data_IF_580256780986
#
_entry.id   IF_580256780986
#
_cell.length_a   1.000
_cell.length_b   1.000
_cell.length_c   1.000
_cell.angle_alpha   90.00
_cell.angle_beta   90.00
_cell.angle_gamma   90.00
#
_symmetry.space_group_name_H-M   'P 1'
#
loop_
_entity.id
_entity.type
_entity.pdbx_description
1 polymer ?
#
# COMPACT_ATOMS: atom_id res chain seq x y z
N UNK A 1 6.09 -35.70 -22.36
CA UNK A 1 6.50 -33.95 -21.31
C UNK A 1 7.97 -33.74 -21.82
N UNK A 2 8.14 -32.42 -22.20
CA UNK A 2 8.78 -32.16 -22.74
C UNK A 2 10.34 -32.04 -22.10
N UNK A 3 11.80 -31.54 -23.10
CA UNK A 3 12.51 -31.67 -22.12
C UNK A 3 13.46 -30.08 -22.78
N UNK A 4 14.42 -29.53 -22.35
CA UNK A 4 15.48 -28.70 -22.91
C UNK A 4 16.24 -29.01 -23.80
N UNK A 5 16.16 -28.08 -24.67
CA UNK A 5 16.72 -28.37 -26.18
C UNK A 5 18.42 -27.87 -26.04
N UNK A 6 18.90 -28.01 -24.90
CA UNK A 6 20.58 -27.64 -24.81
C UNK A 6 21.13 -28.86 -23.75
N UNK A 7 21.97 -29.46 -24.42
CA UNK A 7 22.72 -30.92 -23.97
C UNK A 7 23.53 -30.66 -22.84
N UNK A 8 24.26 -29.31 -22.94
CA UNK A 8 25.49 -29.14 -21.58
C UNK A 8 24.06 -29.27 -20.36
N UNK A 9 23.09 -28.59 -20.37
CA UNK A 9 22.10 -28.14 -19.31
C UNK A 9 21.70 -29.70 -19.12
N UNK A 10 21.29 -30.48 -19.51
CA UNK A 10 21.27 -31.55 -19.55
C UNK A 10 22.02 -32.93 -19.07
N UNK A 11 23.42 -32.47 -19.35
CA UNK A 11 24.43 -33.17 -18.80
C UNK A 11 25.07 -32.84 -17.28
N UNK A 12 24.71 -31.62 -17.39
CA UNK A 12 25.05 -30.86 -15.92
C UNK A 12 23.91 -31.49 -14.44
N UNK A 13 22.95 -31.34 -15.50
CA UNK A 13 21.83 -31.73 -14.18
C UNK A 13 21.48 -33.32 -14.04
N UNK A 14 22.06 -34.27 -14.98
CA UNK A 14 22.28 -35.95 -14.85
C UNK A 14 23.61 -36.06 -13.55
N UNK A 15 25.00 -35.25 -13.86
CA UNK A 15 26.10 -35.39 -12.89
C UNK A 15 25.51 -34.85 -11.54
N UNK A 16 24.85 -33.51 -11.34
CA UNK A 16 24.37 -33.49 -10.19
C UNK A 16 23.10 -34.47 -8.99
N UNK A 17 22.10 -35.18 -9.83
CA UNK A 17 21.71 -35.84 -9.54
C UNK A 17 22.84 -37.31 -9.24
N UNK A 18 23.16 -38.13 -9.84
CA UNK A 18 24.49 -39.03 -9.53
C UNK A 18 25.03 -38.94 -8.32
N UNK A 19 25.73 -37.79 -8.24
CA UNK A 19 26.34 -37.40 -7.14
C UNK A 19 25.83 -37.03 -5.71
N UNK A 20 24.33 -36.32 -5.71
CA UNK A 20 23.74 -36.19 -4.63
C UNK A 20 22.69 -37.80 -4.64
N UNK A 21 23.43 -38.64 -5.39
CA UNK A 21 22.49 -39.98 -5.11
C UNK A 21 24.01 -40.98 -4.33
N UNK A 22 25.37 -40.58 -4.79
CA UNK A 22 25.92 -41.31 -4.44
C UNK A 22 26.42 -41.17 -3.00
N UNK A 23 26.39 -39.68 -2.55
CA UNK A 23 26.63 -38.80 -1.20
C UNK A 23 25.28 -38.78 -0.14
N UNK A 24 23.85 -39.56 -0.50
CA UNK A 24 22.89 -39.64 0.26
C UNK A 24 22.20 -38.20 0.27
N UNK A 25 22.84 -37.26 -0.22
CA UNK A 25 22.53 -35.71 -0.35
C UNK A 25 21.03 -35.44 -0.57
N UNK A 26 20.39 -35.36 0.60
CA UNK A 26 18.40 -34.75 -0.54
C UNK A 26 19.03 -33.07 -0.49
N UNK A 27 18.93 -33.24 -1.66
CA UNK A 27 18.28 -32.35 -2.62
C UNK A 27 17.09 -31.53 -2.13
N UNK A 28 17.13 -30.10 -1.72
CA UNK A 28 15.54 -29.88 -1.83
C UNK A 28 14.64 -28.42 -2.38
N UNK A 29 14.60 -28.62 -3.36
CA UNK A 29 13.98 -27.50 -4.33
C UNK A 29 13.41 -26.52 -3.39
N UNK A 30 13.59 -24.97 -2.85
CA UNK A 30 12.97 -24.58 -2.50
C UNK A 30 12.29 -23.17 -3.34
N UNK A 31 11.18 -23.66 -3.75
CA UNK A 31 10.13 -22.69 -4.18
C UNK A 31 10.47 -21.27 -5.37
N UNK A 32 9.50 -21.25 -6.21
CA UNK A 32 8.85 -20.31 -6.85
C UNK A 32 8.29 -18.92 -7.01
N UNK A 33 7.40 -18.35 -7.63
CA UNK A 33 7.21 -18.62 -9.09
C UNK A 33 7.67 -17.14 -10.13
N UNK A 34 7.02 -17.94 -11.34
CA UNK A 34 5.98 -17.30 -12.82
C UNK A 34 6.45 -15.91 -13.36
N UNK A 35 6.52 -15.35 -14.57
CA UNK A 35 6.29 -13.95 -14.99
C UNK A 35 6.75 -13.91 -15.91
N UNK A 36 7.00 -14.58 -17.08
CA UNK A 36 6.61 -14.23 -18.88
C UNK A 36 5.47 -15.26 -19.27
N UNK A 37 4.73 -15.57 -18.67
CA UNK A 37 3.94 -17.05 -19.24
C UNK A 37 2.56 -17.15 -19.57
N UNK A 38 2.05 -16.25 -19.80
CA UNK A 38 0.46 -16.03 -20.68
C UNK A 38 0.67 -16.74 -21.98
N UNK A 39 2.00 -16.45 -22.84
CA UNK A 39 2.27 -17.18 -23.92
C UNK A 39 2.84 -18.41 -24.12
N UNK A 40 3.87 -18.58 -23.09
CA UNK A 40 4.41 -19.88 -22.49
C UNK A 40 3.07 -21.06 -22.49
N UNK A 41 2.32 -20.64 -21.55
CA UNK A 41 0.61 -21.26 -21.33
C UNK A 41 -0.13 -21.14 -22.35
N UNK A 42 -0.09 -20.51 -22.85
CA UNK A 42 -0.76 -21.03 -24.77
C UNK A 42 -0.11 -22.03 -25.75
N UNK A 43 1.33 -21.65 -25.76
CA UNK A 43 1.79 -22.14 -26.72
C UNK A 43 2.30 -24.14 -26.12
N UNK A 44 2.06 -24.53 -24.64
CA UNK A 44 2.32 -25.45 -23.70
C UNK A 44 0.92 -25.91 -24.02
N UNK A 45 0.16 -25.40 -24.70
CA UNK A 45 -1.31 -26.16 -25.04
C UNK A 45 -1.74 -26.28 -26.45
N UNK A 46 -0.74 -25.54 -27.23
CA UNK A 46 -0.83 -25.42 -28.26
C UNK A 46 -0.07 -26.02 -29.16
N UNK A 47 1.28 -26.49 -29.06
CA UNK A 47 2.56 -27.42 -29.87
C UNK A 47 2.59 -28.60 -29.81
N UNK A 48 2.80 -29.49 -30.53
CA UNK A 48 3.05 -30.79 -31.19
C UNK A 48 1.58 -31.75 -30.56
N UNK A 49 1.24 -32.09 -31.53
CA UNK A 49 0.36 -33.26 -32.26
C UNK A 49 1.28 -34.72 -32.17
N UNK A 50 2.44 -34.85 -32.31
CA UNK A 50 3.35 -35.99 -32.34
C UNK A 50 3.93 -36.34 -31.18
N UNK A 51 2.70 -37.41 -31.09
CA UNK A 51 3.48 -38.15 -29.28
C UNK A 51 4.85 -38.41 -29.05
N UNK A 52 5.26 -39.06 -30.70
CA UNK A 52 6.59 -39.88 -30.35
C UNK A 52 8.21 -39.27 -29.87
N UNK A 53 7.96 -37.65 -30.49
CA UNK A 53 8.64 -36.84 -29.84
C UNK A 53 8.58 -36.24 -28.29
N UNK A 54 7.92 -36.70 -27.64
CA UNK A 54 7.48 -36.88 -26.18
C UNK A 54 7.77 -38.17 -25.26
N UNK A 55 7.83 -39.07 -25.88
CA UNK A 55 8.28 -40.34 -25.06
C UNK A 55 9.65 -40.56 -24.26
N UNK A 56 9.70 -40.25 -23.31
CA UNK A 56 11.29 -40.20 -22.76
C UNK A 56 11.36 -41.09 -21.59
N UNK A 57 10.45 -41.97 -21.44
CA UNK A 57 10.65 -43.66 -20.51
C UNK A 57 9.56 -44.56 -20.99
N UNK A 58 9.62 -45.60 -21.20
CA UNK A 58 8.84 -46.98 -21.93
C UNK A 58 7.66 -46.83 -21.63
N UNK A 59 7.48 -46.46 -20.26
CA UNK A 59 5.91 -46.16 -20.13
C UNK A 59 5.78 -44.70 -19.22
N UNK A 60 4.35 -44.41 -20.17
CA UNK A 60 4.91 -42.95 -19.63
C UNK A 60 2.63 -42.78 -19.99
N UNK A 61 2.96 -41.33 -19.33
CA UNK A 61 0.94 -40.96 -19.62
C UNK A 61 0.47 -40.12 -20.60
N UNK A 62 -0.43 -40.13 -21.54
CA UNK A 62 -0.55 -38.94 -22.20
C UNK A 62 -1.59 -38.19 -21.88
N UNK A 63 -1.96 -36.52 -22.08
CA UNK A 63 -3.30 -36.09 -21.76
C UNK A 63 -4.48 -36.51 -22.83
N UNK A 64 -3.36 -36.54 -24.25
CA UNK A 64 -4.28 -36.85 -25.41
C UNK A 64 -4.21 -38.49 -25.71
N UNK A 65 -5.29 -38.83 -26.30
CA UNK A 65 -5.39 -40.56 -26.71
C UNK A 65 -4.35 -40.82 -27.47
N UNK A 66 -3.21 -41.91 -27.04
CA UNK A 66 -1.70 -42.64 -27.71
C UNK A 66 -1.84 -43.96 -26.94
N UNK A 67 -1.99 -44.47 -28.55
CA UNK A 67 -1.89 -45.97 -28.74
C UNK A 67 -0.79 -46.39 -28.13
N UNK A 68 0.05 -45.85 -27.50
CA UNK A 68 1.68 -46.33 -26.98
C UNK A 68 1.35 -45.47 -25.41
N UNK A 69 0.88 -44.84 -25.03
CA UNK A 69 0.98 -44.66 -23.56
C UNK A 69 0.30 -45.16 -22.44
N UNK A 70 0.73 -45.68 -21.49
CA UNK A 70 0.60 -46.60 -20.87
C UNK A 70 -1.17 -46.72 -19.61
N UNK A 71 -1.41 -45.05 -20.00
CA UNK A 71 -2.52 -44.30 -19.40
C UNK A 71 -2.73 -43.77 -19.97
N UNK A 72 -4.15 -42.77 -19.93
CA UNK A 72 -4.74 -41.97 -20.55
C UNK A 72 -4.95 -40.99 -19.12
N UNK A 73 -4.78 -39.62 -19.25
CA UNK A 73 -4.45 -38.66 -18.01
C UNK A 73 -3.85 -39.28 -16.62
N UNK A 74 -2.92 -38.58 -16.71
CA UNK A 74 -1.94 -39.34 -15.10
C UNK A 74 -2.59 -39.02 -13.93
N UNK A 75 -3.99 -37.62 -13.25
CA UNK A 75 -4.67 -37.31 -12.41
C UNK A 75 -5.61 -38.40 -11.93
N UNK A 76 -5.74 -39.08 -13.18
CA UNK A 76 -6.75 -41.07 -12.60
C UNK A 76 -6.09 -41.79 -12.06
N UNK A 77 -4.33 -42.02 -12.04
CA UNK A 77 -3.93 -43.06 -11.31
C UNK A 77 -3.30 -42.44 -10.25
N UNK A 78 -2.87 -43.64 -9.52
CA UNK A 78 -2.61 -43.77 -7.77
C UNK A 78 -1.60 -43.55 -8.15
N UNK A 79 -0.79 -42.41 -7.30
CA UNK A 79 0.93 -42.27 -7.43
C UNK A 79 1.56 -43.05 -6.18
N UNK A 80 1.19 -43.04 -5.72
CA UNK A 80 1.61 -43.50 -4.02
C UNK A 80 2.71 -45.13 -4.32
N UNK A 81 2.79 -45.76 -5.40
CA UNK A 81 3.24 -46.92 -5.22
C UNK A 81 4.28 -46.44 -6.77
N UNK A 82 4.23 -45.34 -7.29
CA UNK A 82 5.02 -44.95 -8.50
C UNK A 82 6.29 -44.13 -8.24
N UNK A 83 7.34 -44.08 -8.16
CA UNK A 83 8.37 -43.69 -8.36
C UNK A 83 8.58 -42.81 -9.87
N UNK A 84 7.94 -41.62 -9.59
CA UNK A 84 7.29 -41.03 -11.51
C UNK A 84 8.29 -39.93 -11.75
N UNK A 85 8.27 -39.89 -13.00
CA UNK A 85 9.04 -38.44 -13.34
C UNK A 85 8.31 -37.48 -14.21
N UNK A 86 8.10 -35.96 -13.63
CA UNK A 86 7.00 -35.32 -14.51
C UNK A 86 6.88 -33.94 -14.70
N UNK A 87 6.76 -33.86 -15.88
CA UNK A 87 6.78 -32.06 -16.29
C UNK A 87 5.27 -31.33 -16.60
N UNK A 88 4.45 -31.21 -15.38
CA UNK A 88 3.31 -30.89 -15.16
C UNK A 88 3.20 -29.48 -16.12
N UNK A 89 2.53 -29.12 -16.72
CA UNK A 89 1.83 -28.26 -17.34
C UNK A 89 1.13 -27.25 -16.35
N UNK A 90 1.62 -25.78 -16.28
CA UNK A 90 1.54 -24.91 -15.19
C UNK A 90 -0.44 -24.68 -14.90
N UNK A 91 -1.42 -24.88 -15.75
CA UNK A 91 -2.45 -24.96 -15.19
C UNK A 91 -2.94 -26.26 -13.97
N UNK A 92 -2.13 -27.07 -14.46
CA UNK A 92 -2.05 -28.35 -13.36
C UNK A 92 -0.93 -28.82 -12.10
N UNK A 93 -0.11 -27.64 -12.13
CA UNK A 93 1.06 -27.79 -11.28
C UNK A 93 0.26 -27.68 -9.44
N UNK A 94 -0.69 -27.13 -9.20
CA UNK A 94 -1.22 -27.61 -8.33
C UNK A 94 -2.06 -28.26 -7.97
N UNK A 95 -2.39 -29.10 -8.62
CA UNK A 95 -2.99 -30.34 -8.32
C UNK A 95 -2.08 -31.64 -8.29
N UNK A 96 -0.87 -31.25 -9.03
CA UNK A 96 0.03 -31.89 -9.26
C UNK A 96 0.71 -32.48 -7.40
N UNK A 97 0.68 -31.09 -6.78
CA UNK A 97 1.32 -31.15 -6.13
C UNK A 97 0.88 -31.57 -5.01
N UNK A 98 -0.69 -31.36 -4.86
CA UNK A 98 -1.50 -31.63 -3.86
C UNK A 98 -1.71 -33.34 -3.97
N UNK A 99 -2.01 -33.69 -4.98
CA UNK A 99 -2.08 -35.27 -5.37
C UNK A 99 -0.55 -35.81 -4.75
N UNK A 100 0.43 -35.35 -5.14
CA UNK A 100 1.41 -35.87 -4.44
C UNK A 100 1.59 -35.89 -2.26
N UNK A 101 1.26 -34.85 -2.18
CA UNK A 101 1.01 -34.59 -0.77
C UNK A 101 -0.03 -35.78 -0.19
N UNK A 102 -1.22 -35.77 -0.82
CA UNK A 102 -2.38 -36.47 -0.78
C UNK A 102 -2.08 -38.08 -0.39
N UNK A 103 -1.63 -38.39 -1.48
CA UNK A 103 -1.22 -40.10 -2.01
C UNK A 103 0.39 -40.26 -1.38
N UNK A 104 1.11 -39.58 -0.48
CA UNK A 104 2.33 -39.55 -0.20
C UNK A 104 3.25 -40.16 -1.13
N UNK A 105 3.04 -39.49 -2.47
CA UNK A 105 3.48 -40.36 -3.47
C UNK A 105 5.25 -39.83 -3.74
N UNK A 106 6.45 -40.61 -4.44
CA UNK A 106 7.47 -40.33 -4.60
C UNK A 106 7.96 -39.82 -6.09
N UNK A 107 8.49 -38.50 -6.19
CA UNK A 107 8.82 -38.72 -7.54
C UNK A 107 9.61 -37.63 -8.19
N UNK A 108 10.07 -37.12 -8.78
CA UNK A 108 10.87 -35.96 -9.75
C UNK A 108 10.30 -35.05 -10.45
N UNK A 109 9.81 -34.02 -9.82
CA UNK A 109 8.85 -32.94 -11.02
C UNK A 109 9.75 -32.20 -11.36
N UNK A 110 10.13 -31.89 -12.60
CA UNK A 110 11.03 -30.81 -13.77
C UNK A 110 9.88 -29.80 -13.73
N UNK A 111 10.02 -28.65 -13.74
CA UNK A 111 9.06 -27.42 -14.07
C UNK A 111 10.42 -26.25 -14.57
N UNK A 112 9.99 -25.72 -15.87
CA UNK A 112 10.33 -24.31 -16.50
C UNK A 112 10.61 -23.50 -15.06
N UNK A 113 11.87 -22.93 -15.50
CA UNK A 113 12.21 -21.31 -14.33
C UNK A 113 11.82 -20.23 -14.60
N UNK A 114 10.70 -19.68 -14.33
CA UNK A 114 9.75 -18.51 -14.28
C UNK A 114 9.90 -17.23 -13.29
N UNK A 115 10.41 -16.45 -13.24
CA UNK A 115 10.66 -15.09 -11.99
C UNK A 115 9.61 -13.70 -11.70
N UNK A 116 8.87 -13.42 -12.50
CA UNK A 116 7.83 -12.02 -12.08
C UNK A 116 6.47 -12.30 -11.36
N UNK A 117 5.92 -13.37 -11.67
CA UNK A 117 4.28 -12.72 -11.01
C UNK A 117 4.16 -13.09 -9.70
N UNK A 118 2.67 -12.85 -9.17
CA UNK A 118 1.31 -13.02 -10.08
C UNK A 118 0.76 -11.25 -9.74
N UNK A 119 1.68 -10.69 -8.87
CA UNK A 119 1.42 -9.16 -9.01
C UNK A 119 1.17 -8.16 -10.48
N UNK A 120 1.98 -8.67 -11.30
CA UNK A 120 1.83 -7.60 -12.85
C UNK A 120 0.85 -8.33 -13.34
N UNK A 121 0.62 -9.12 -13.68
CA UNK A 121 -0.97 -9.82 -14.51
C UNK A 121 -2.25 -9.09 -13.58
N UNK A 122 -1.93 -8.11 -12.71
CA UNK A 122 -2.82 -7.74 -11.54
C UNK A 122 -2.86 -6.13 -11.66
N UNK A 123 -1.74 -5.58 -12.32
CA UNK A 123 -1.49 -4.15 -12.25
C UNK A 123 -1.53 -3.80 -10.62
N UNK A 124 -0.76 -4.67 -10.27
CA UNK A 124 -0.52 -4.12 -8.34
C UNK A 124 0.85 -3.52 -8.62
N UNK A 125 1.07 -2.02 -7.87
CA UNK A 125 1.92 -1.47 -7.87
C UNK A 125 3.43 -2.12 -6.99
N UNK A 126 4.43 -1.45 -7.40
CA UNK A 126 5.72 -1.70 -6.64
C UNK A 126 4.91 -2.27 -4.92
N UNK A 127 4.58 -0.61 -4.59
CA UNK A 127 4.35 -0.51 -2.76
C UNK A 127 3.47 -1.89 -2.08
N UNK A 128 2.80 -2.33 -2.68
CA UNK A 128 1.79 -3.34 -2.88
C UNK A 128 2.76 -4.52 -2.97
N UNK A 129 3.40 -4.75 -3.61
CA UNK A 129 4.68 -5.62 -3.98
C UNK A 129 5.60 -5.89 -2.54
N UNK A 130 6.02 -4.63 -2.18
CA UNK A 130 6.70 -4.44 -1.37
C UNK A 130 6.18 -4.66 0.46
N UNK A 131 4.94 -4.49 0.09
CA UNK A 131 4.08 -4.67 1.44
C UNK A 131 3.97 -6.40 1.63
N UNK A 132 3.83 -7.59 0.50
CA UNK A 132 4.02 -8.96 0.40
C UNK A 132 5.34 -8.85 1.07
N UNK A 133 6.58 -8.51 0.39
CA UNK A 133 7.84 -8.75 0.67
C UNK A 133 8.22 -8.45 2.00
N UNK A 134 7.44 -7.46 2.52
CA UNK A 134 7.73 -7.49 3.74
C UNK A 134 6.86 -8.28 4.87
N UNK A 135 5.32 -8.87 5.01
CA UNK A 135 5.21 -9.60 5.37
C UNK A 135 5.79 -11.11 5.34
N UNK A 136 6.45 -11.50 4.09
CA UNK A 136 7.42 -12.69 3.86
C UNK A 136 8.73 -12.26 4.21
N UNK A 137 9.46 -11.16 5.08
CA UNK A 137 10.31 -10.86 5.59
C UNK A 137 10.13 -10.87 7.08
N UNK A 138 8.86 -10.91 7.78
CA UNK A 138 8.48 -11.09 8.78
C UNK A 138 8.22 -12.67 9.75
N UNK A 139 7.32 -13.40 8.65
CA UNK A 139 7.29 -15.00 8.83
C UNK A 139 8.38 -16.16 8.52
N UNK A 140 9.34 -15.37 7.62
CA UNK A 140 10.29 -16.35 6.69
C UNK A 140 11.52 -16.46 7.82
N UNK A 141 11.90 -16.96 8.53
CA UNK A 141 13.34 -16.98 9.81
C UNK A 141 13.81 -18.32 8.88
N UNK A 142 15.20 -17.76 8.50
CA UNK A 142 16.08 -18.51 8.03
C UNK A 142 16.55 -19.27 9.58
N UNK A 143 17.62 -20.81 9.25
CA UNK A 143 17.96 -21.44 10.16
C UNK A 143 19.36 -20.67 10.53
N UNK A 144 20.19 -20.15 9.39
CA UNK A 144 21.50 -19.13 9.30
C UNK A 144 21.07 -17.87 10.41
N UNK A 145 19.74 -17.35 10.22
CA UNK A 145 19.44 -16.16 11.10
C UNK A 145 20.41 -14.95 10.58
N UNK A 146 21.13 -15.07 9.83
CA UNK A 146 22.01 -13.61 9.07
C UNK A 146 21.97 -12.48 8.42
N UNK A 147 20.69 -12.87 7.97
CA UNK A 147 19.88 -12.01 7.06
C UNK A 147 18.29 -11.90 7.22
N UNK A 148 17.14 -11.04 6.73
CA UNK A 148 16.17 -11.37 7.22
C UNK A 148 15.65 -11.57 5.37
N UNK A 149 14.65 -12.66 5.30
CA UNK A 149 14.23 -12.86 3.53
C UNK A 149 13.81 -11.76 2.53
N UNK A 150 14.03 -10.52 3.22
CA UNK A 150 13.47 -9.24 2.31
C UNK A 150 14.25 -7.88 2.35
N UNK A 151 15.75 -8.73 2.85
CA UNK A 151 17.29 -8.04 2.78
C UNK A 151 17.95 -9.47 1.64
N UNK A 152 17.74 -10.40 1.45
CA UNK A 152 18.46 -11.43 0.41
C UNK A 152 18.41 -10.69 -0.65
N UNK A 153 20.17 -10.74 -1.37
CA UNK A 153 20.47 -10.39 -2.76
C UNK A 153 19.01 -9.99 -3.79
N UNK A 154 19.21 -11.36 -3.93
CA UNK A 154 17.60 -12.06 -5.22
C UNK A 154 16.84 -10.93 -4.60
N UNK A 155 16.28 -10.90 -3.60
CA UNK A 155 14.59 -10.39 -3.57
C UNK A 155 15.01 -8.64 -2.93
N UNK A 156 16.10 -8.12 -3.03
CA UNK A 156 16.70 -6.94 -3.45
C UNK A 156 16.69 -6.75 -5.07
N UNK A 157 17.56 -7.08 -5.55
CA UNK A 157 17.37 -7.27 -6.99
C UNK A 157 15.90 -7.08 -7.60
N UNK A 158 15.10 -8.18 -7.71
CA UNK A 158 13.91 -8.48 -7.74
C UNK A 158 12.92 -7.62 -7.48
N UNK A 159 13.06 -6.74 -6.45
CA UNK A 159 12.47 -5.45 -6.24
C UNK A 159 13.00 -4.27 -7.03
N UNK A 160 14.73 -4.05 -6.96
CA UNK A 160 15.01 -3.34 -8.26
C UNK A 160 14.01 -3.12 -9.84
N UNK A 161 14.16 -5.15 -10.15
CA UNK A 161 12.82 -5.11 -11.22
C UNK A 161 12.20 -4.31 -11.09
N UNK A 162 10.94 -4.81 -10.30
CA UNK A 162 9.73 -4.41 -10.52
C UNK A 162 9.86 -2.74 -10.05
N UNK A 163 10.74 -2.29 -9.54
CA UNK A 163 10.64 -0.44 -9.98
C UNK A 163 10.70 -0.15 -11.22
N UNK A 164 12.19 -0.48 -11.76
CA UNK A 164 12.41 -0.45 -13.39
C UNK A 164 10.84 -0.27 -14.20
N UNK A 165 10.51 -1.54 -13.77
CA UNK A 165 9.37 -2.36 -14.61
C UNK A 165 8.16 -1.32 -14.26
N UNK A 166 7.83 -0.85 -13.31
CA UNK A 166 6.18 -0.09 -12.21
C UNK A 166 6.98 0.76 -11.46
N UNK A 167 7.83 1.84 -12.08
CA UNK A 167 8.33 3.14 -11.09
C UNK A 167 7.09 3.95 -10.15
N UNK A 168 7.42 3.22 -8.75
CA UNK A 168 6.52 4.26 -7.78
C UNK A 168 7.15 5.68 -7.75
N UNK A 169 6.73 6.27 -8.21
CA UNK A 169 6.98 7.95 -7.94
C UNK A 169 6.55 8.76 -6.60
N UNK A 170 6.20 9.51 -5.59
CA UNK A 170 5.52 9.88 -4.88
C UNK A 170 4.40 10.79 -5.53
N UNK A 171 3.38 10.74 -5.30
CA UNK A 171 1.94 11.35 -5.42
C UNK A 171 1.79 12.57 -5.70
N UNK A 172 2.63 13.19 -5.00
CA UNK A 172 2.98 14.70 -4.24
C UNK A 172 4.27 15.17 -4.93
N UNK A 173 4.60 15.91 -5.85
CA UNK A 173 5.85 16.58 -6.10
C UNK A 173 5.65 18.04 -5.40
N UNK A 174 4.33 18.89 -5.14
CA UNK A 174 4.22 19.97 -5.08
C UNK A 174 3.17 20.06 -4.09
N UNK A 175 2.68 20.83 -3.63
CA UNK A 175 1.43 21.49 -2.71
C UNK A 175 0.50 22.54 -3.45
N UNK A 176 -0.91 22.25 -2.86
CA UNK A 176 -1.40 23.88 -3.14
C UNK A 176 -1.66 24.89 -2.78
N UNK A 177 -1.77 25.69 -3.04
CA UNK A 177 -2.13 26.86 -1.93
C UNK A 177 -3.48 26.90 -1.13
N UNK A 178 -2.05 27.04 0.17
CA UNK A 178 -3.65 26.76 0.98
C UNK A 178 -4.66 28.34 0.89
N UNK A 179 -4.50 29.36 0.51
CA UNK A 179 -5.13 30.41 0.45
C UNK A 179 -6.62 29.71 -0.45
N UNK A 180 -6.39 29.26 -1.12
CA UNK A 180 -7.76 28.70 -2.40
C UNK A 180 -8.88 28.37 -1.65
N UNK A 181 -8.43 27.67 -0.28
CA UNK A 181 -9.33 26.93 0.88
C UNK A 181 -9.82 28.50 1.83
N UNK A 182 -9.07 29.25 2.11
CA UNK A 182 -9.23 29.55 2.67
C UNK A 182 -9.41 31.41 2.27
N UNK A 183 -10.10 31.54 1.03
CA UNK A 183 -10.65 32.48 0.55
C UNK A 183 -12.09 31.95 0.29
N UNK A 184 -11.88 30.61 -0.14
CA UNK A 184 -13.53 30.00 -0.18
C UNK A 184 -13.91 29.97 1.27
N UNK A 185 -13.56 29.96 2.21
CA UNK A 185 -14.17 29.68 3.17
C UNK A 185 -14.46 31.61 3.52
N UNK A 186 -13.41 32.28 3.45
CA UNK A 186 -14.19 34.21 3.91
C UNK A 186 -14.86 34.27 2.38
N UNK A 187 -15.14 33.97 1.40
CA UNK A 187 -16.41 33.98 0.84
C UNK A 187 -18.04 33.42 1.02
N UNK A 188 -18.12 32.91 1.97
CA UNK A 188 -19.07 32.47 2.63
C UNK A 188 -19.51 32.85 3.84
N UNK A 189 -21.27 32.82 4.25
CA UNK A 189 -21.85 33.47 5.27
C UNK A 189 -20.85 32.72 6.50
N UNK A 190 -21.25 33.89 7.67
CA UNK A 190 -20.59 33.57 9.01
C UNK A 190 -21.26 32.37 9.58
N UNK A 191 -20.04 31.93 10.60
CA UNK A 191 -20.00 30.23 11.24
C UNK A 191 -21.75 30.13 11.80
N UNK A 192 -22.46 30.68 12.03
CA UNK A 192 -23.59 31.05 12.28
C UNK A 192 -24.86 30.82 11.32
N UNK A 193 -24.27 30.89 10.47
CA UNK A 193 -25.23 30.81 9.24
C UNK A 193 -25.16 29.85 8.12
N UNK A 194 -23.95 29.23 8.03
CA UNK A 194 -23.57 27.92 7.29
C UNK A 194 -24.55 26.51 8.00
N UNK A 195 -24.61 25.74 6.93
CA UNK A 195 -25.89 24.42 7.25
C UNK A 195 -24.78 23.94 7.94
N UNK A 196 -25.50 22.62 8.79
CA UNK A 196 -24.82 21.92 9.69
C UNK A 196 -23.77 20.54 8.55
N UNK A 197 -24.18 20.63 7.30
CA UNK A 197 -22.71 19.85 6.49
C UNK A 197 -21.20 20.91 6.10
N UNK A 198 -22.24 22.33 5.95
CA UNK A 198 -20.43 23.13 5.50
C UNK A 198 -20.41 23.55 6.76
N UNK A 199 -20.38 23.79 7.56
CA UNK A 199 -19.96 23.63 9.00
C UNK A 199 -19.26 22.32 9.47
N UNK A 200 -19.84 20.99 9.34
CA UNK A 200 -18.87 20.09 9.35
C UNK A 200 -17.91 19.66 8.29
N UNK A 201 -17.77 20.12 7.56
CA UNK A 201 -17.18 20.08 6.09
C UNK A 201 -15.99 20.71 6.26
N UNK A 202 -16.38 22.06 6.77
CA UNK A 202 -15.50 22.97 7.18
C UNK A 202 -14.23 23.17 8.36
N UNK A 203 -15.24 22.55 9.74
CA UNK A 203 -14.31 22.43 10.74
C UNK A 203 -13.74 21.33 10.81
N UNK A 204 -13.62 20.17 10.00
CA UNK A 204 -13.39 19.00 9.54
C UNK A 204 -11.37 19.18 8.85
N UNK A 205 -11.78 20.28 7.77
CA UNK A 205 -10.81 21.11 7.21
C UNK A 205 -9.53 21.69 8.24
N UNK A 206 -10.23 22.44 8.54
CA UNK A 206 -9.75 23.37 9.43
C UNK A 206 -8.75 22.37 10.84
N UNK A 207 -9.47 21.23 11.17
CA UNK A 207 -9.11 20.40 11.95
C UNK A 207 -7.76 20.15 11.61
N UNK A 208 -7.94 19.29 10.47
CA UNK A 208 -6.57 18.35 9.44
C UNK A 208 -5.54 19.82 9.22
N UNK A 209 -5.80 21.42 8.87
CA UNK A 209 -4.64 22.46 8.35
C UNK A 209 -4.18 22.24 9.85
N UNK A 210 -4.32 23.55 10.74
CA UNK A 210 -4.37 23.45 11.70
C UNK A 210 -3.57 23.31 12.66
N UNK A 211 -3.66 21.77 12.14
CA UNK A 211 -2.77 20.56 12.97
C UNK A 211 -1.58 19.92 12.71
N UNK A 212 -2.09 20.30 11.14
CA UNK A 212 -1.06 18.97 10.53
C UNK A 212 -1.08 17.48 10.31
N UNK A 213 -2.28 17.17 11.56
CA UNK A 213 -2.99 15.38 11.93
C UNK A 213 -3.25 14.86 11.05
N UNK A 214 -3.08 13.40 11.40
CA UNK A 214 -3.57 12.41 10.04
C UNK A 214 -5.52 12.56 10.11
N UNK A 215 -5.95 12.08 9.39
CA UNK A 215 -7.62 12.19 9.34
C UNK A 215 -7.64 10.67 10.69
N UNK A 216 -6.96 9.80 10.53
CA UNK A 216 -7.09 8.80 12.02
C UNK A 216 -7.05 9.54 13.58
N UNK A 217 -6.02 10.77 13.11
CA UNK A 217 -5.94 11.50 14.61
C UNK A 217 -6.96 12.29 15.00
N UNK A 218 -7.69 12.86 13.99
CA UNK A 218 -8.87 14.05 13.74
C UNK A 218 -10.57 12.98 13.83
N UNK A 219 -10.34 11.51 13.43
CA UNK A 219 -11.49 10.81 13.99
C UNK A 219 -11.10 10.32 15.62
N UNK A 220 -10.43 10.20 16.45
CA UNK A 220 -10.03 10.06 17.38
C UNK A 220 -10.05 11.57 18.76
N UNK A 221 -10.62 12.56 18.03
CA UNK A 221 -10.84 13.30 18.82
C UNK A 221 -12.24 12.92 19.32
N UNK A 222 -12.16 13.40 21.08
CA UNK A 222 -13.60 13.07 21.73
C UNK A 222 -13.46 14.02 22.61
N UNK A 223 -15.23 14.72 22.93
CA UNK A 223 -15.36 15.63 23.76
C UNK A 223 -15.15 15.70 24.81
N UNK A 224 -15.33 14.32 25.36
CA UNK A 224 -14.89 13.65 26.69
C UNK A 224 -13.40 13.79 27.15
N UNK A 225 -12.53 14.25 26.21
CA UNK A 225 -11.40 14.13 26.25
C UNK A 225 -10.96 15.84 25.60
N UNK A 226 -11.89 16.66 25.56
CA UNK A 226 -11.80 17.94 25.29
C UNK A 226 -11.40 18.91 26.68
N UNK A 227 -10.69 20.03 26.44
CA UNK A 227 -10.42 20.72 27.75
C UNK A 227 -11.10 22.43 26.49
N UNK A 228 -12.56 23.27 26.72
CA UNK A 228 -12.51 23.85 26.13
C UNK A 228 -12.42 25.10 26.93
N UNK A 229 -11.34 26.17 26.41
CA UNK A 229 -11.45 27.68 27.24
C UNK A 229 -12.12 28.90 26.38
N UNK A 230 -11.95 29.86 26.99
CA UNK A 230 -12.70 31.12 26.10
C UNK A 230 -11.43 31.04 24.66
N UNK A 231 -9.89 30.95 24.88
CA UNK A 231 -8.78 31.78 24.02
C UNK A 231 -8.34 29.93 23.45
N UNK A 232 -8.51 29.03 23.71
CA UNK A 232 -7.82 27.95 23.47
C UNK A 232 -9.09 26.19 23.77
N UNK A 233 -8.73 25.39 22.81
CA UNK A 233 -9.24 23.94 22.70
C UNK A 233 -8.16 23.29 22.73
N UNK A 234 -8.00 21.76 23.84
CA UNK A 234 -7.08 21.27 23.74
C UNK A 234 -7.91 19.64 23.62
N UNK A 235 -7.47 19.17 22.86
CA UNK A 235 -7.65 17.30 22.64
C UNK A 235 -6.79 16.45 23.41
N UNK A 236 -7.27 15.57 24.27
CA UNK A 236 -6.01 14.32 24.98
C UNK A 236 -6.43 12.91 23.63
N UNK A 237 -5.69 12.87 22.73
CA UNK A 237 -5.73 11.75 22.41
C UNK A 237 -5.42 10.30 23.62
N UNK A 238 -6.32 9.76 23.69
CA UNK A 238 -5.99 8.56 24.49
C UNK A 238 -6.23 7.24 23.46
N UNK A 239 -6.64 7.12 22.51
CA UNK A 239 -6.30 6.14 21.44
C UNK A 239 -4.95 6.10 20.78
N UNK A 240 -4.47 4.43 20.13
CA UNK A 240 -3.01 4.50 19.56
C UNK A 240 -3.54 5.05 18.23
N UNK A 241 -2.82 6.06 17.93
CA UNK A 241 -2.49 6.12 16.06
C UNK A 241 -1.00 6.12 15.86
N UNK A 242 -0.90 6.17 15.08
CA UNK A 242 0.07 4.95 13.58
C UNK A 242 1.49 5.70 14.49
N UNK A 243 1.98 7.24 15.37
CA UNK A 243 2.81 7.22 15.99
C UNK A 243 2.96 6.69 16.96
N UNK A 244 2.24 6.06 18.21
CA UNK A 244 1.97 5.55 19.40
C UNK A 244 3.16 4.68 19.52
N UNK A 245 3.82 4.19 19.98
CA UNK A 245 5.41 2.54 20.64
C UNK A 245 4.75 2.69 21.86
N UNK A 246 5.85 2.01 22.59
CA UNK A 246 6.04 1.61 23.96
C UNK A 246 6.54 2.38 24.28
N UNK A 247 6.41 3.15 26.03
CA UNK A 247 6.53 4.70 26.46
C UNK A 247 6.47 5.98 25.75
N UNK A 248 5.99 6.28 24.44
CA UNK A 248 5.70 6.85 23.60
C UNK A 248 4.23 7.45 23.28
N UNK A 249 3.37 8.61 23.34
CA UNK A 249 2.59 9.03 22.65
C UNK A 249 2.34 10.40 22.11
N UNK A 250 1.44 10.37 20.76
CA UNK A 250 1.70 12.18 20.48
C UNK A 250 1.04 12.43 21.83
N UNK A 251 1.46 14.33 21.69
CA UNK A 251 1.48 15.57 22.58
C UNK A 251 -0.29 15.82 21.85
N UNK A 252 -1.09 16.53 23.20
CA UNK A 252 -2.23 16.87 22.89
C UNK A 252 -2.20 17.79 22.06
N UNK A 253 -3.26 17.89 21.25
CA UNK A 253 -3.48 18.84 20.00
C UNK A 253 -4.46 19.86 20.64
N UNK A 254 -3.42 20.95 20.44
CA UNK A 254 -4.07 22.82 20.75
C UNK A 254 -4.43 23.49 19.76
N UNK A 255 -5.41 23.79 19.78
CA UNK A 255 -6.19 25.15 18.92
C UNK A 255 -6.47 26.41 19.54
N UNK A 256 -6.26 27.35 19.32
CA UNK A 256 -6.27 28.74 19.73
C UNK A 256 -7.05 29.86 19.05
N UNK A 257 -7.67 30.51 19.53
CA UNK A 257 -8.27 31.63 18.95
C UNK A 257 -7.30 32.43 17.89
N UNK A 258 -8.42 32.84 16.81
CA UNK A 258 -7.98 33.95 16.01
C UNK A 258 -9.47 34.45 15.58
N UNK A 259 -9.44 36.28 16.47
CA UNK A 259 -10.46 36.46 16.48
C UNK A 259 -10.42 37.68 14.96
N UNK A 260 -9.06 37.78 14.62
CA UNK A 260 -8.95 38.23 13.71
C UNK A 260 -9.53 38.03 12.42
N UNK A 261 -10.02 36.66 12.14
CA UNK A 261 -10.35 36.19 10.97
C UNK A 261 -11.50 35.66 11.59
N UNK A 262 -13.14 35.85 11.78
CA UNK A 262 -14.17 34.70 12.25
C UNK A 262 -14.57 33.51 11.20
N UNK A 263 -14.39 33.87 9.81
CA UNK A 263 -14.16 32.51 8.89
C UNK A 263 -13.40 31.61 8.67
N UNK A 264 -12.46 31.91 9.69
CA UNK A 264 -11.30 31.17 9.76
C UNK A 264 -10.89 30.38 11.43
N UNK A 265 -11.62 31.14 12.14
CA UNK A 265 -11.36 31.10 13.67
C UNK A 265 -11.94 29.72 14.13
N UNK A 266 -11.14 28.18 14.14
CA UNK A 266 -11.00 27.50 14.59
C UNK A 266 -12.38 27.34 15.86
N UNK A 267 -11.50 27.78 16.84
CA UNK A 267 -12.61 27.88 17.87
C UNK A 267 -14.46 28.40 18.22
N UNK A 268 -14.24 29.49 17.12
CA UNK A 268 -15.52 29.67 16.97
C UNK A 268 -16.27 28.66 16.21
N UNK A 269 -16.17 27.61 15.31
CA UNK A 269 -16.36 26.34 14.89
C UNK A 269 -16.60 25.48 15.60
N UNK A 270 -15.59 25.01 16.54
CA UNK A 270 -15.79 23.99 17.99
C UNK A 270 -17.06 24.78 18.31
N UNK A 271 -17.13 25.54 18.74
CA UNK A 271 -18.04 26.04 20.05
C UNK A 271 -19.33 25.93 19.09
N UNK A 272 -19.74 26.79 17.91
CA UNK A 272 -20.64 26.67 17.39
C UNK A 272 -21.73 25.00 16.97
N UNK A 273 -20.32 24.10 16.27
CA UNK A 273 -20.79 23.24 15.86
C UNK A 273 -21.08 22.20 16.90
N UNK A 274 -20.75 22.19 17.99
CA UNK A 274 -21.17 21.52 19.60
C UNK A 274 -22.24 21.85 20.20
N UNK A 275 -22.52 23.09 19.93
CA UNK A 275 -24.16 23.65 20.12
C UNK A 275 -24.59 23.44 19.62
N UNK A 276 -25.01 23.00 18.03
CA UNK A 276 -25.74 22.16 17.09
C UNK A 276 -25.77 20.77 17.85
N UNK A 277 -24.85 20.87 17.64
CA UNK A 277 -24.70 19.23 17.73
C UNK A 277 -25.09 18.23 19.25
N UNK A 278 -25.32 19.15 20.17
CA UNK A 278 -25.68 18.88 21.51
C UNK A 278 -26.67 18.05 21.55
N UNK A 279 -27.70 18.44 20.96
CA UNK A 279 -29.00 17.51 20.84
C UNK A 279 -29.11 16.30 19.90
N UNK A 280 -28.02 16.42 19.07
CA UNK A 280 -28.38 14.93 17.63
C UNK A 280 -27.30 14.03 18.37
N UNK A 281 -26.54 14.19 19.51
CA UNK A 281 -25.56 13.10 19.99
C UNK A 281 -26.29 12.36 21.06
N UNK A 282 -25.34 10.81 20.63
CA UNK A 282 -25.84 9.76 21.35
C UNK A 282 -24.95 10.31 22.87
N UNK A 283 -25.93 10.03 23.96
CA UNK A 283 -24.95 10.22 25.04
C UNK A 283 -23.84 9.07 25.71
N UNK A 284 -23.83 8.06 25.11
CA UNK A 284 -22.86 6.63 25.04
C UNK A 284 -21.12 7.39 24.30
N UNK A 285 -22.02 8.67 23.04
CA UNK A 285 -20.49 8.15 21.95
C UNK A 285 -20.14 9.70 22.03
N UNK A 286 -18.93 9.83 22.74
CA UNK A 286 -18.15 10.39 22.66
C UNK A 286 -17.56 11.43 21.49
N UNK A 287 -17.35 10.93 20.55
CA UNK A 287 -17.00 11.40 19.35
C UNK A 287 -17.13 12.93 18.92
N UNK A 288 -15.98 13.71 18.71
CA UNK A 288 -16.08 15.05 18.23
C UNK A 288 -16.80 15.15 17.08
N UNK A 289 -16.77 14.23 15.74
CA UNK A 289 -17.28 14.67 15.00
C UNK A 289 -18.57 13.37 14.62
N UNK A 290 -19.59 13.78 14.27
CA UNK A 290 -20.60 12.98 14.07
C UNK A 290 -21.65 13.32 12.46
N UNK A 291 -21.82 12.37 11.97
CA UNK A 291 -22.75 12.87 10.45
C UNK A 291 -23.38 13.80 10.75
N UNK A 292 -23.59 14.21 10.04
CA UNK A 292 -24.90 15.25 9.63
C UNK A 292 -26.14 14.71 8.94
N UNK A 293 -26.18 13.18 8.65
CA UNK A 293 -27.14 12.33 8.03
C UNK A 293 -27.40 11.72 9.37
N UNK A 294 -29.13 11.67 9.56
CA UNK A 294 -29.68 11.00 10.52
C UNK A 294 -29.16 9.27 10.38
N UNK A 295 -29.04 7.64 10.93
CA UNK A 295 -29.29 8.74 12.32
C UNK A 295 -28.13 9.32 13.59
N UNK A 296 -27.10 10.03 12.75
CA UNK A 296 -26.27 11.28 13.46
C UNK A 296 -25.00 10.44 14.26
N UNK A 297 -25.10 9.18 14.09
CA UNK A 297 -23.74 8.24 14.40
C UNK A 297 -22.18 8.86 14.10
N UNK A 298 -21.21 8.63 15.08
CA UNK A 298 -20.11 9.17 14.96
C UNK A 298 -19.52 8.42 13.76
N UNK A 299 -18.46 9.72 12.64
CA UNK A 299 -18.03 9.37 11.54
C UNK A 299 -16.79 8.47 11.66
N UNK A 300 -16.83 7.80 10.28
CA UNK A 300 -15.85 7.14 9.83
C UNK A 300 -14.43 7.71 9.45
N UNK A 301 -13.36 7.32 9.33
CA UNK A 301 -12.15 8.18 8.88
C UNK A 301 -12.52 8.49 7.41
N UNK A 302 -12.66 7.74 7.00
CA UNK A 302 -13.19 7.78 5.37
C UNK A 302 -14.42 8.67 5.14
N UNK A 303 -15.24 8.85 5.95
CA UNK A 303 -15.84 10.06 5.75
C UNK A 303 -15.70 11.51 6.32
N UNK A 304 -14.46 11.61 7.13
CA UNK A 304 -13.37 12.78 7.63
C UNK A 304 -12.46 13.28 6.09
N UNK A 305 -12.09 12.08 6.07
CA UNK A 305 -11.34 12.37 4.50
C UNK A 305 -11.93 12.89 3.13
N UNK A 306 -13.44 12.28 2.85
CA UNK A 306 -14.12 12.88 1.94
C UNK A 306 -14.84 14.33 2.36
N UNK A 307 -15.65 14.59 3.19
CA UNK A 307 -15.48 15.81 3.95
C UNK A 307 -14.16 16.71 3.39
N UNK A 308 -13.04 16.66 4.17
CA UNK A 308 -12.06 17.35 3.55
C UNK A 308 -11.93 17.40 2.20
N UNK A 309 -12.08 15.94 1.25
CA UNK A 309 -12.20 16.08 -0.02
C UNK A 309 -12.99 16.75 -0.69
N UNK A 310 -14.24 17.35 -0.53
CA UNK A 310 -15.51 17.97 -0.90
C UNK A 310 -15.00 19.18 -0.82
N UNK A 311 -14.82 19.77 0.57
CA UNK A 311 -14.12 21.30 0.46
C UNK A 311 -13.16 21.70 -0.44
N UNK A 312 -11.74 20.96 -0.57
CA UNK A 312 -10.83 20.53 -1.67
C UNK A 312 -11.46 21.42 -3.09
N UNK A 313 -12.10 20.14 -3.46
CA UNK A 313 -12.83 20.29 -4.89
C UNK A 313 -13.67 21.46 -4.75
N UNK A 314 -14.50 21.85 -3.79
CA UNK A 314 -15.08 23.27 -3.97
C UNK A 314 -14.52 24.61 -3.80
N UNK A 315 -13.31 24.31 -3.23
CA UNK A 315 -11.98 26.06 -3.54
C UNK A 315 -11.11 25.88 -4.69
N UNK A 316 -12.19 24.79 -5.73
CA UNK A 316 -11.23 24.69 -6.72
C UNK A 316 -9.49 23.72 -7.26
N UNK A 317 -9.52 22.94 -6.12
CA UNK A 317 -8.31 22.03 -5.76
C UNK A 317 -8.28 20.86 -6.67
N UNK A 318 -7.31 20.03 -7.21
CA UNK A 318 -7.80 19.16 -8.47
C UNK A 318 -7.61 17.80 -7.43
N UNK A 319 -8.74 17.15 -7.07
CA UNK A 319 -9.03 15.63 -6.22
C UNK A 319 -8.97 14.84 -7.00
N UNK A 320 -7.96 15.06 -7.87
CA UNK A 320 -7.69 14.01 -8.97
C UNK A 320 -6.22 13.57 -8.86
N UNK A 321 -5.53 14.57 -8.52
CA UNK A 321 -4.09 14.63 -7.83
C UNK A 321 -3.79 14.58 -6.57
N UNK A 322 -4.86 15.42 -5.80
CA UNK A 322 -5.27 15.77 -4.20
C UNK A 322 -5.85 14.64 -3.32
N UNK A 323 -4.99 13.85 -2.55
CA UNK A 323 -6.40 14.00 -1.21
C UNK A 323 -6.00 14.39 0.22
N UNK A 324 -7.10 14.29 1.02
CA UNK A 324 -7.33 14.53 2.47
C UNK A 324 -5.98 14.59 2.67
N UNK A 325 -4.83 13.60 2.57
CA UNK A 325 -4.10 13.92 3.01
C UNK A 325 -2.85 14.91 2.62
N UNK A 326 -2.79 15.17 1.91
CA UNK A 326 -2.31 16.61 1.02
C UNK A 326 -1.98 17.94 2.18
N UNK A 327 -3.29 17.70 2.83
CA UNK A 327 -3.45 19.08 4.03
C UNK A 327 -2.48 19.23 5.09
N UNK A 328 -1.68 18.04 4.89
CA UNK A 328 -0.72 17.22 6.19
C UNK A 328 0.14 18.31 5.93
N UNK A 329 1.04 17.76 4.44
CA UNK A 329 1.93 18.68 3.59
C UNK A 329 2.50 19.87 3.49
N UNK A 330 0.60 20.08 3.09
CA UNK A 330 0.46 21.83 3.22
C UNK A 330 0.84 22.55 4.33
N UNK A 331 0.27 22.36 5.49
CA UNK A 331 0.47 23.01 6.65
C UNK A 331 1.96 22.75 7.26
N UNK A 332 2.32 22.02 7.16
CA UNK A 332 3.47 21.46 7.72
C UNK A 332 4.20 22.16 6.52
N UNK A 333 4.51 22.31 5.65
CA UNK A 333 5.38 23.17 4.45
C UNK A 333 5.19 24.32 4.96
N UNK A 334 4.08 25.11 4.69
CA UNK A 334 3.92 26.56 5.23
C UNK A 334 4.55 27.08 6.74
N UNK A 335 3.64 26.05 7.81
CA UNK A 335 4.52 26.41 8.89
C UNK A 335 6.06 26.29 9.01
N UNK A 336 6.72 25.39 7.87
CA UNK A 336 8.44 26.10 8.16
C UNK A 336 8.86 26.85 7.29
N UNK A 337 8.13 27.34 5.96
CA UNK A 337 8.14 28.57 5.34
C UNK A 337 8.18 30.10 6.54
N UNK A 338 6.75 29.93 7.51
CA UNK A 338 7.26 30.91 8.44
C UNK A 338 7.15 31.09 9.73
N UNK A 339 7.83 29.85 10.07
CA UNK A 339 8.13 29.98 11.67
C UNK A 339 9.66 29.59 11.43
N UNK A 340 9.83 28.72 10.69
CA UNK A 340 11.71 28.34 10.57
C UNK A 340 12.33 27.28 11.65
N UNK A 341 11.43 26.86 12.35
CA UNK A 341 11.25 26.37 13.80
C UNK A 341 10.88 24.76 13.42
N UNK A 342 11.44 24.42 13.06
CA UNK A 342 11.77 23.17 11.98
C UNK A 342 11.25 21.90 13.83
N UNK A 343 11.75 22.01 14.44
CA UNK A 343 11.52 21.11 15.60
C UNK A 343 10.50 21.23 16.50
N UNK A 344 9.65 22.51 16.87
CA UNK A 344 8.38 22.68 17.08
C UNK A 344 7.65 22.14 16.00
N UNK A 345 7.48 22.09 14.74
CA UNK A 345 6.91 21.34 13.97
C UNK A 345 6.84 19.88 13.98
N UNK A 346 8.25 19.54 13.88
CA UNK A 346 8.19 17.97 14.17
C UNK A 346 7.54 16.89 15.14
N UNK A 347 7.97 17.99 16.35
CA UNK A 347 7.06 17.45 18.15
C UNK A 347 5.76 17.76 17.74
N UNK A 348 5.23 18.90 17.60
CA UNK A 348 3.72 19.19 17.38
C UNK A 348 2.80 17.87 16.64
N UNK A 349 3.64 17.70 14.99
CA UNK A 349 3.00 17.05 14.21
C UNK A 349 3.31 15.62 14.34
N UNK A 350 4.39 14.89 15.49
CA UNK A 350 4.77 13.91 16.09
C UNK A 350 5.50 13.01 14.98
N UNK A 351 6.14 13.35 14.48
CA UNK A 351 7.37 12.67 13.63
C UNK A 351 8.68 12.34 14.53
N UNK A 352 9.51 11.68 14.48
CA UNK A 352 10.67 11.36 15.35
C UNK A 352 11.70 11.82 14.68
N UNK A 353 11.95 12.10 13.20
CA UNK A 353 12.93 12.24 12.56
C UNK A 353 12.48 13.47 11.86
N UNK A 354 13.36 15.14 11.61
CA UNK A 354 13.28 16.02 10.13
C UNK A 354 13.84 15.21 8.96
N UNK A 355 14.29 14.53 8.40
CA UNK A 355 14.29 13.44 7.42
C UNK A 355 13.16 12.84 6.96
N UNK A 356 12.06 12.41 7.31
CA UNK A 356 10.29 12.37 7.26
C UNK A 356 9.77 13.27 6.54
N UNK A 357 10.36 14.39 7.66
CA UNK A 357 9.75 16.18 6.74
C UNK A 357 9.68 16.34 6.21
N UNK A 358 11.46 16.15 5.63
CA UNK A 358 12.50 16.64 4.37
C UNK A 358 11.91 15.79 3.30
N UNK A 359 11.79 15.03 3.26
CA UNK A 359 12.19 13.37 2.28
C UNK A 359 10.28 13.84 1.85
N UNK A 360 9.26 14.00 2.57
CA UNK A 360 8.19 13.21 2.07
C UNK A 360 6.91 14.52 2.29
N UNK A 361 7.15 15.44 3.38
CA UNK A 361 5.99 16.50 3.40
C UNK A 361 6.50 17.85 3.15
N UNK A 362 8.13 18.43 3.23
CA UNK A 362 8.51 19.78 2.89
C UNK A 362 8.28 20.18 0.96
N UNK A 363 7.50 20.76 0.66
CA UNK A 363 7.47 20.53 -0.84
C UNK A 363 6.92 22.08 -1.04
N UNK A 364 7.64 22.03 -2.46
CA UNK A 364 7.34 23.39 -2.92
C UNK A 364 5.31 24.13 -2.96
N UNK A 365 4.97 24.87 -2.87
CA UNK A 365 3.48 25.17 -3.31
C UNK A 365 3.71 25.26 -4.68
N UNK A 366 2.86 24.60 -5.69
CA UNK A 366 2.28 25.08 -6.87
C UNK A 366 2.62 25.99 -7.47
N UNK A 367 3.92 26.56 -7.85
CA UNK A 367 4.33 27.46 -8.65
C UNK A 367 4.67 27.32 -10.09
N UNK A 368 4.69 28.13 -11.57
CA UNK A 368 4.71 28.04 -12.65
C UNK A 368 6.14 28.43 -12.69
N UNK A 369 7.23 27.57 -12.13
CA UNK A 369 9.00 27.90 -11.92
C UNK A 369 9.47 27.03 -13.86
N UNK A 370 9.15 28.29 -14.76
CA UNK A 370 9.96 28.17 -15.53
C UNK A 370 11.30 29.14 -15.96
N UNK A 371 12.34 27.62 -15.77
CA UNK A 371 13.64 28.27 -15.54
C UNK A 371 13.78 28.73 -16.70
N UNK A 372 13.25 28.77 -17.83
CA UNK A 372 13.57 29.14 -19.46
C UNK A 372 13.00 30.61 -19.22
N UNK A 373 11.57 30.58 -18.60
CA UNK A 373 11.18 32.02 -18.93
C UNK A 373 12.13 32.79 -18.14
N UNK A 374 12.97 32.50 -17.06
CA UNK A 374 13.59 33.08 -15.71
C UNK A 374 14.74 34.09 -16.51
N UNK A 375 15.55 32.44 -17.24
CA UNK A 375 16.76 33.02 -18.27
C UNK A 375 16.65 33.96 -19.53
N UNK A 376 15.30 33.93 -20.21
CA UNK A 376 14.93 34.56 -20.86
C UNK A 376 15.14 36.23 -20.46
N UNK A 377 14.30 36.20 -19.43
CA UNK A 377 13.37 38.07 -19.23
C UNK A 377 15.25 38.29 -18.67
N UNK A 378 15.65 37.34 -18.14
CA UNK A 378 17.17 38.30 -17.70
C UNK A 378 18.13 38.25 -18.62
N UNK A 379 17.93 38.42 -19.98
CA UNK A 379 18.19 38.70 -21.05
C UNK A 379 18.22 40.31 -21.98
N UNK A 380 17.00 40.87 -21.07
CA UNK A 380 16.48 42.31 -21.37
C UNK A 380 16.88 43.39 -20.40
#
# INVERSE_FOLDING_TARGET
>A
MGTSHNDTCNSIALEICEFCMQNQIRLTATHLPGSCNVVAGRESRTLYKDAELNKQFKNYCSYWPDPEASHIDAFLIFWEKLNFYGFPPFSCLLKTLRKIIQERAKGIIVIPNWPTQDCFQQGLSYTSINTARSALSALLHRKDNTIPFGQLPLVKRFMKGIFELCPSFPRYEAVWDVNKVFDYFRQKCNVSDLSLKELSERLTTLLLLLSGQRSQTIHLLSIASMELSPTRCVFQVKEKVKQSRVGYHIAPIVYEEYPKEPALCILMHIKEYIKRTQKLRDPELSQLLISYVKPNKPVSRETIARWCKNVLKSAGIDTKRFSCHSTRAVSTSLAAEKSGDIDKIISSVGWSNAKTFQTFYKKPVEQTFNLGTIILNSLN
#
